data_IF_659128300327
#
_entry.id   IF_659128300327
#
_cell.length_a   1.000
_cell.length_b   1.000
_cell.length_c   1.000
_cell.angle_alpha   90.00
_cell.angle_beta   90.00
_cell.angle_gamma   90.00
#
_symmetry.space_group_name_H-M   'P 1'
#
loop_
_entity.id
_entity.type
_entity.pdbx_description
1 polymer ?
#
# COMPACT_ATOMS: atom_id res chain seq x y z
N UNK A 1 -13.11 -7.27 18.72
CA UNK A 1 -10.99 -6.41 19.50
C UNK A 1 -10.44 -7.56 19.30
N UNK A 2 -9.07 -7.53 19.21
CA UNK A 2 -8.24 -7.77 20.06
C UNK A 2 -6.92 -7.67 20.35
N UNK A 3 -6.86 -7.65 21.64
CA UNK A 3 -5.63 -6.86 22.80
C UNK A 3 -4.30 -7.33 22.02
N UNK A 4 -3.52 -6.35 22.08
CA UNK A 4 -1.49 -6.32 22.06
C UNK A 4 -1.46 -6.08 23.28
N UNK A 5 -0.25 -6.71 24.07
CA UNK A 5 0.77 -6.02 24.89
C UNK A 5 1.45 -5.12 24.23
N UNK A 6 2.10 -4.25 24.75
CA UNK A 6 3.35 -3.40 24.03
C UNK A 6 3.77 -2.88 25.37
N UNK A 7 5.14 -3.00 25.26
CA UNK A 7 5.98 -2.03 25.88
C UNK A 7 6.03 -0.42 26.32
N UNK A 8 5.79 0.27 26.92
CA UNK A 8 5.62 1.81 27.69
C UNK A 8 6.54 2.70 26.68
N UNK A 9 7.68 1.75 26.30
CA UNK A 9 8.38 3.08 25.04
C UNK A 9 8.03 2.52 23.61
N UNK A 10 7.45 1.54 23.09
CA UNK A 10 6.55 1.26 22.59
C UNK A 10 5.87 2.39 22.30
N UNK A 11 4.60 2.35 22.95
CA UNK A 11 3.52 3.07 23.53
C UNK A 11 3.55 4.47 23.20
N UNK A 12 5.00 4.50 23.92
CA UNK A 12 5.32 6.55 23.72
C UNK A 12 5.46 6.69 22.41
N UNK A 13 6.31 6.01 21.53
CA UNK A 13 6.17 6.14 20.46
C UNK A 13 5.02 6.33 19.15
N UNK A 14 3.99 5.10 19.13
CA UNK A 14 3.11 5.02 18.47
C UNK A 14 2.15 6.34 18.90
N UNK A 15 2.20 6.95 20.11
CA UNK A 15 1.48 8.64 20.73
C UNK A 15 2.18 9.27 19.65
N UNK A 16 3.78 9.47 19.53
CA UNK A 16 4.71 10.82 19.15
C UNK A 16 4.01 10.68 17.95
N UNK A 17 4.01 9.24 17.52
CA UNK A 17 3.89 9.07 15.46
C UNK A 17 2.33 9.36 15.07
N UNK A 18 1.72 8.98 15.94
CA UNK A 18 0.12 9.08 15.92
C UNK A 18 -0.22 10.49 15.82
N UNK A 19 0.57 11.64 16.80
CA UNK A 19 0.52 13.06 16.56
C UNK A 19 0.99 14.12 15.84
N UNK A 20 1.95 13.18 15.06
CA UNK A 20 2.78 13.70 14.00
C UNK A 20 2.09 13.53 12.87
N UNK A 21 1.47 12.32 12.45
CA UNK A 21 0.66 11.88 11.64
C UNK A 21 -0.90 12.52 11.55
N UNK A 22 -1.00 13.06 12.39
CA UNK A 22 -2.40 13.65 12.32
C UNK A 22 -3.62 12.80 12.70
N UNK A 23 -3.49 11.48 12.93
CA UNK A 23 -3.93 10.12 12.69
C UNK A 23 -5.39 10.42 14.03
N UNK A 24 -6.32 10.12 13.43
CA UNK A 24 -8.01 9.94 13.92
C UNK A 24 -8.02 8.61 15.61
N UNK A 25 -7.14 7.59 14.82
CA UNK A 25 -6.82 6.38 15.70
C UNK A 25 -6.00 5.45 15.42
N UNK A 26 -5.60 4.59 16.42
CA UNK A 26 -4.26 4.07 16.59
C UNK A 26 -3.92 2.94 15.48
N UNK A 27 -5.25 2.23 15.24
CA UNK A 27 -5.40 1.36 13.95
C UNK A 27 -5.31 2.23 12.63
N UNK A 28 -5.44 3.20 12.49
CA UNK A 28 -4.84 3.84 11.04
C UNK A 28 -3.08 4.74 11.37
N UNK A 29 -2.82 4.70 12.23
CA UNK A 29 -1.25 4.00 12.19
C UNK A 29 -0.36 2.94 12.16
N UNK A 30 -1.17 2.14 12.72
CA UNK A 30 -0.99 0.98 12.05
C UNK A 30 -0.95 0.33 11.20
N UNK A 31 -2.13 1.05 10.52
CA UNK A 31 -2.37 0.75 9.03
C UNK A 31 -1.21 1.34 8.07
N UNK A 32 -1.30 2.08 8.45
CA UNK A 32 0.38 3.43 7.92
C UNK A 32 1.49 2.70 7.69
N UNK A 33 1.84 2.20 8.93
CA UNK A 33 2.95 1.45 9.62
C UNK A 33 3.15 0.03 8.43
N UNK A 34 2.21 -0.59 8.76
CA UNK A 34 2.23 -1.77 7.72
C UNK A 34 2.08 -1.54 6.27
N UNK A 35 1.56 -0.81 5.26
CA UNK A 35 1.68 -0.13 4.08
C UNK A 35 2.96 0.29 3.94
N UNK A 36 3.76 1.18 5.02
CA UNK A 36 4.81 1.55 4.47
C UNK A 36 5.67 0.30 4.20
N UNK A 37 5.85 -0.73 5.37
CA UNK A 37 6.78 -2.03 5.78
C UNK A 37 6.30 -2.83 4.34
N UNK A 38 4.96 -2.99 3.58
CA UNK A 38 5.28 -3.39 2.29
C UNK A 38 6.30 -2.80 1.11
N UNK A 39 5.83 -1.58 1.38
CA UNK A 39 5.90 -1.09 0.40
C UNK A 39 7.59 -0.60 0.20
N UNK A 40 8.51 -0.48 1.47
CA UNK A 40 10.07 -1.43 1.24
C UNK A 40 10.25 -2.24 1.28
N UNK A 41 9.45 -3.33 1.50
CA UNK A 41 9.90 -4.50 1.47
C UNK A 41 9.85 -5.04 -0.20
N UNK A 42 9.01 -4.26 -0.93
CA UNK A 42 8.77 -4.57 -2.00
C UNK A 42 9.62 -3.76 -2.57
N UNK A 43 10.53 -2.26 -2.73
CA UNK A 43 11.06 -1.34 -3.15
C UNK A 43 12.57 -2.18 -3.16
N UNK A 44 13.01 -2.92 -1.73
CA UNK A 44 14.09 -3.54 -1.78
C UNK A 44 14.09 -5.01 -3.04
N UNK A 45 12.96 -5.74 -2.46
CA UNK A 45 12.65 -6.88 -3.15
C UNK A 45 13.33 -6.62 -5.40
N UNK A 46 12.32 -5.12 -5.42
CA UNK A 46 12.90 -4.42 -7.02
C UNK A 46 14.18 -4.41 -7.07
N UNK A 47 14.57 -3.46 -5.90
CA UNK A 47 15.94 -3.48 -6.48
C UNK A 47 16.94 -4.80 -6.57
N UNK A 48 16.68 -5.66 -6.06
CA UNK A 48 17.53 -6.95 -6.21
C UNK A 48 16.81 -7.34 -7.73
N UNK A 49 15.98 -6.91 -8.10
CA UNK A 49 15.12 -7.35 -9.92
C UNK A 49 16.41 -6.68 -10.52
N UNK A 50 17.30 -7.59 -11.22
CA UNK A 50 18.10 -7.19 -12.23
C UNK A 50 17.07 -7.12 -13.84
N UNK A 51 16.25 -6.71 -13.73
CA UNK A 51 15.51 -6.69 -15.27
C UNK A 51 16.13 -6.99 -16.23
N UNK A 52 16.42 -7.29 -16.86
CA UNK A 52 17.31 -7.46 -17.83
C UNK A 52 16.01 -7.72 -18.96
N UNK A 53 14.97 -7.02 -18.98
CA UNK A 53 13.69 -6.74 -20.33
C UNK A 53 14.65 -5.67 -21.30
N UNK A 54 14.23 -6.37 -22.80
CA UNK A 54 13.96 -5.53 -23.54
C UNK A 54 13.02 -4.54 -23.64
N UNK A 55 13.16 -3.55 -24.33
CA UNK A 55 12.52 -2.15 -24.31
C UNK A 55 10.80 -2.41 -24.69
N UNK A 56 10.83 -3.54 -26.06
CA UNK A 56 9.23 -4.23 -26.03
C UNK A 56 8.68 -4.98 -25.10
N UNK A 57 9.25 -6.02 -24.23
CA UNK A 57 8.92 -6.52 -23.14
C UNK A 57 8.43 -5.66 -22.15
N UNK A 58 9.50 -4.35 -21.72
CA UNK A 58 8.93 -3.39 -20.74
C UNK A 58 7.57 -2.62 -21.03
N UNK A 59 7.64 -2.42 -22.45
CA UNK A 59 6.24 -1.68 -23.18
C UNK A 59 4.87 -2.37 -22.65
N UNK A 60 5.12 -3.60 -23.19
CA UNK A 60 4.15 -4.61 -23.03
C UNK A 60 3.18 -4.61 -21.37
N UNK A 61 4.02 -4.70 -20.21
CA UNK A 61 3.68 -4.98 -19.33
C UNK A 61 3.16 -3.58 -19.24
N UNK A 62 3.80 -2.17 -18.59
CA UNK A 62 3.50 -1.04 -19.15
C UNK A 62 1.97 -0.74 -19.41
N UNK A 63 1.55 -1.53 -20.62
CA UNK A 63 0.55 -1.33 -21.62
C UNK A 63 -0.97 -2.67 -20.78
N UNK A 64 -0.48 -3.99 -20.58
CA UNK A 64 -1.30 -4.33 -19.79
C UNK A 64 -1.87 -3.99 -18.14
N UNK A 65 -0.91 -3.33 -17.68
CA UNK A 65 -1.16 -3.16 -15.87
C UNK A 65 -1.79 -1.71 -16.35
N UNK A 66 -1.53 -0.98 -17.71
CA UNK A 66 -2.81 0.42 -17.50
C UNK A 66 -3.93 -0.18 -18.19
N UNK A 67 -4.24 -1.00 -18.60
CA UNK A 67 -5.76 -1.66 -18.84
C UNK A 67 -6.00 -2.17 -17.69
N UNK A 68 -5.59 -3.00 -16.88
CA UNK A 68 -6.15 -3.66 -15.66
C UNK A 68 -6.54 -2.36 -14.88
N UNK A 69 -5.59 -1.31 -14.93
CA UNK A 69 -6.07 0.15 -13.84
C UNK A 69 -7.44 0.81 -14.57
N UNK A 70 -7.24 0.80 -15.69
CA UNK A 70 -8.78 1.28 -16.29
C UNK A 70 -10.22 0.11 -16.66
N UNK A 71 -9.58 -1.03 -16.49
CA UNK A 71 -10.92 -1.67 -16.74
C UNK A 71 -11.78 -1.93 -15.08
N UNK A 72 -10.76 -1.25 -14.13
CA UNK A 72 -11.27 -1.61 -12.54
C UNK A 72 -12.31 -0.51 -12.29
N UNK A 73 -12.31 0.53 -13.00
CA UNK A 73 -12.53 1.89 -13.15
C UNK A 73 -14.19 2.09 -14.32
N UNK A 74 -14.31 0.82 -15.20
CA UNK A 74 -15.46 0.53 -15.89
C UNK A 74 -16.26 -0.11 -15.38
N UNK A 75 -15.51 -1.69 -14.36
CA UNK A 75 -16.46 -2.47 -13.74
C UNK A 75 -17.03 -2.08 -12.60
N UNK A 76 -16.50 -0.50 -11.47
CA UNK A 76 -17.13 0.14 -10.89
C UNK A 76 -18.29 0.34 -10.87
N UNK A 77 -17.88 1.45 -12.08
CA UNK A 77 -19.19 2.80 -12.37
C UNK A 77 -20.40 1.98 -12.98
N UNK A 78 -20.38 0.18 -13.58
CA UNK A 78 -21.64 -0.21 -13.68
C UNK A 78 -22.23 -0.76 -12.56
N UNK A 79 -21.52 -0.97 -11.36
CA UNK A 79 -22.33 -1.47 -10.37
C UNK A 79 -23.05 -0.14 -9.83
N UNK A 80 -23.29 1.20 -9.45
CA UNK A 80 -23.64 2.04 -9.00
C UNK A 80 -24.68 2.56 -9.91
N UNK A 81 -25.04 2.54 -11.14
CA UNK A 81 -26.06 2.56 -11.71
C UNK A 81 -26.99 1.67 -12.32
N UNK A 82 -27.25 0.91 -11.72
CA UNK A 82 -28.29 -0.56 -11.74
C UNK A 82 -29.29 0.13 -10.23
N UNK A 83 -30.75 0.63 -10.63
CA UNK A 83 -31.56 1.04 -9.83
C UNK A 83 -32.13 -0.52 -9.06
#
# INVERSE_FOLDING_TARGET
MKTVAISEDTWRKLKELKEKMKASSFDDVINVLIETWHFTSLKEELSKVNLKISYYEAREFITTMRELSSGEKQSRKRMETTP
#
